data_IF_403201111446
#
_entry.id   IF_403201111446
#
_cell.length_a   1.000
_cell.length_b   1.000
_cell.length_c   1.000
_cell.angle_alpha   90.00
_cell.angle_beta   90.00
_cell.angle_gamma   90.00
#
_symmetry.space_group_name_H-M   'P 1'
#
loop_
_entity.id
_entity.type
_entity.pdbx_description
1 polymer ?
#
# COMPACT_ATOMS: atom_id res chain seq x y z
N UNK A 1 50.73 -13.37 8.97
CA UNK A 1 51.46 -14.87 8.90
C UNK A 1 51.20 -14.98 7.17
N UNK A 2 52.33 -15.01 6.63
CA UNK A 2 52.22 -15.34 4.37
C UNK A 2 51.73 -16.67 4.76
N UNK A 3 51.15 -17.07 3.49
CA UNK A 3 51.61 -18.20 2.48
C UNK A 3 50.91 -17.74 1.62
N UNK A 4 51.68 -17.84 0.30
CA UNK A 4 51.94 -18.00 -0.95
C UNK A 4 51.26 -19.64 -1.53
N UNK A 5 50.69 -19.45 -2.97
CA UNK A 5 50.88 -20.26 -4.04
C UNK A 5 50.91 -21.86 -4.19
N UNK A 6 50.19 -22.28 -4.85
CA UNK A 6 50.48 -23.27 -6.25
C UNK A 6 49.10 -23.77 -6.86
N UNK A 7 49.92 -23.18 -8.60
CA UNK A 7 48.82 -24.46 -9.10
C UNK A 7 49.90 -25.41 -9.90
N UNK A 8 49.20 -26.77 -9.94
CA UNK A 8 49.54 -27.78 -11.03
C UNK A 8 49.47 -27.44 -12.39
N UNK A 9 50.40 -27.72 -13.31
CA UNK A 9 50.44 -27.53 -14.72
C UNK A 9 50.49 -29.38 -15.01
N UNK A 10 49.62 -29.83 -15.67
CA UNK A 10 49.77 -31.10 -16.81
C UNK A 10 48.97 -31.72 -18.06
N UNK A 11 49.26 -31.57 -19.06
CA UNK A 11 50.21 -32.24 -19.70
C UNK A 11 49.26 -33.08 -20.84
N UNK A 12 50.03 -32.90 -22.25
CA UNK A 12 49.51 -33.16 -23.40
C UNK A 12 49.18 -34.58 -24.26
N UNK A 13 48.60 -34.60 -24.04
CA UNK A 13 48.43 -36.71 -25.33
C UNK A 13 47.81 -36.20 -26.38
N UNK A 14 48.87 -35.83 -27.62
CA UNK A 14 47.36 -35.57 -28.82
C UNK A 14 47.61 -37.17 -29.26
N UNK A 15 46.08 -36.97 -29.86
CA UNK A 15 45.40 -38.52 -30.63
C UNK A 15 44.43 -37.42 -32.35
N UNK A 16 45.67 -37.47 -33.13
CA UNK A 16 45.10 -36.95 -34.38
C UNK A 16 44.26 -37.84 -34.76
N UNK A 17 42.74 -37.37 -35.23
CA UNK A 17 42.23 -38.09 -36.17
C UNK A 17 41.70 -37.36 -37.52
N UNK A 18 42.28 -37.64 -38.55
CA UNK A 18 41.13 -37.22 -40.10
C UNK A 18 40.05 -37.25 -40.22
N UNK A 19 39.41 -36.09 -40.42
CA UNK A 19 37.62 -36.71 -40.96
C UNK A 19 37.58 -35.23 -42.12
N UNK A 20 37.37 -35.87 -43.62
CA UNK A 20 36.79 -35.72 -44.27
C UNK A 20 36.17 -34.46 -44.34
N UNK A 21 36.13 -33.40 -45.86
CA UNK A 21 35.42 -32.26 -46.22
C UNK A 21 34.00 -33.01 -46.85
N UNK A 22 32.90 -32.38 -46.16
CA UNK A 22 31.41 -32.23 -46.75
C UNK A 22 31.26 -31.29 -46.60
N UNK A 23 31.12 -30.47 -47.97
CA UNK A 23 30.05 -29.45 -48.42
C UNK A 23 28.70 -29.89 -48.10
N UNK A 24 27.99 -29.05 -47.11
CA UNK A 24 26.48 -29.31 -46.61
C UNK A 24 25.75 -27.43 -46.94
N UNK A 25 25.47 -27.49 -47.34
CA UNK A 25 24.35 -26.30 -48.09
C UNK A 25 23.62 -25.35 -46.68
N UNK A 26 24.29 -23.95 -46.63
CA UNK A 26 23.86 -22.83 -45.91
C UNK A 26 22.39 -22.88 -45.85
N UNK A 27 21.41 -23.84 -45.48
CA UNK A 27 20.04 -22.91 -45.42
C UNK A 27 19.62 -22.16 -44.36
N UNK A 28 19.47 -20.70 -44.43
CA UNK A 28 19.37 -20.33 -43.84
C UNK A 28 17.48 -20.61 -43.31
N UNK A 29 17.28 -20.55 -41.95
CA UNK A 29 16.70 -20.66 -41.40
C UNK A 29 16.12 -19.26 -41.15
N UNK A 30 14.96 -18.64 -40.82
CA UNK A 30 14.37 -17.16 -40.36
C UNK A 30 14.30 -17.33 -39.02
N UNK A 31 15.01 -17.19 -37.82
CA UNK A 31 15.29 -17.12 -36.76
C UNK A 31 14.65 -15.91 -36.34
N UNK A 32 13.40 -15.72 -36.42
CA UNK A 32 12.45 -15.15 -35.94
C UNK A 32 13.02 -14.39 -34.83
N UNK A 33 13.68 -13.09 -34.41
CA UNK A 33 14.12 -12.65 -32.87
C UNK A 33 13.05 -11.92 -32.75
N UNK A 34 12.51 -12.63 -31.45
CA UNK A 34 11.55 -11.88 -30.93
C UNK A 34 12.00 -11.02 -30.10
N UNK A 35 12.02 -9.58 -30.42
CA UNK A 35 12.19 -8.38 -29.90
C UNK A 35 11.74 -8.41 -28.75
N UNK A 36 12.14 -8.65 -27.37
CA UNK A 36 11.42 -9.07 -26.04
C UNK A 36 12.64 -8.60 -25.33
N UNK A 37 12.19 -7.47 -24.68
CA UNK A 37 13.03 -6.74 -23.42
C UNK A 37 13.26 -5.67 -23.23
N UNK A 38 13.51 -4.71 -24.37
CA UNK A 38 13.46 -3.21 -24.12
C UNK A 38 12.75 -2.17 -23.47
N UNK A 39 11.50 -2.36 -24.12
CA UNK A 39 10.57 -1.49 -23.79
C UNK A 39 9.69 -1.45 -22.32
N UNK A 40 9.56 -2.54 -21.71
CA UNK A 40 9.00 -3.08 -20.12
C UNK A 40 10.38 -2.77 -18.99
N UNK A 41 11.66 -3.34 -19.14
CA UNK A 41 12.27 -2.73 -18.79
C UNK A 41 12.53 -1.52 -18.43
N UNK A 42 12.95 -0.56 -19.33
CA UNK A 42 12.88 0.52 -19.46
C UNK A 42 11.30 1.33 -18.80
N UNK A 43 10.49 1.20 -19.13
CA UNK A 43 9.42 1.62 -18.35
C UNK A 43 9.11 1.27 -16.43
N UNK A 44 9.80 0.02 -16.22
CA UNK A 44 9.98 -0.07 -15.06
C UNK A 44 11.17 0.63 -14.05
N UNK A 45 12.21 0.27 -14.81
CA UNK A 45 12.92 1.50 -14.49
C UNK A 45 12.53 2.88 -13.92
N UNK A 46 12.02 3.64 -14.83
CA UNK A 46 11.58 4.79 -14.81
C UNK A 46 10.54 5.51 -13.88
N UNK A 47 9.48 3.81 -13.91
CA UNK A 47 8.73 4.00 -12.67
C UNK A 47 9.58 3.60 -11.13
N UNK A 48 10.32 2.81 -11.35
CA UNK A 48 11.12 2.91 -10.01
C UNK A 48 11.95 4.12 -9.37
N UNK A 49 12.76 4.74 -10.21
CA UNK A 49 12.38 6.28 -10.53
C UNK A 49 12.40 7.12 -10.06
N UNK A 50 10.70 7.51 -10.36
CA UNK A 50 9.84 8.04 -10.11
C UNK A 50 8.97 8.27 -8.97
N UNK A 51 8.94 6.88 -9.07
CA UNK A 51 8.19 6.82 -7.40
C UNK A 51 8.91 6.50 -6.25
N UNK A 52 10.31 6.60 -6.68
CA UNK A 52 11.12 6.79 -5.44
C UNK A 52 11.08 8.01 -4.47
N UNK A 53 10.89 7.46 -3.22
CA UNK A 53 11.00 8.27 -2.15
C UNK A 53 11.72 8.47 -1.00
N UNK A 54 12.98 9.18 -1.80
CA UNK A 54 14.32 9.50 -1.10
C UNK A 54 13.87 10.65 0.29
N UNK A 55 14.73 10.40 1.33
CA UNK A 55 14.36 10.78 2.56
C UNK A 55 14.46 12.44 2.25
N UNK A 56 14.98 13.20 1.46
CA UNK A 56 15.01 14.68 1.69
C UNK A 56 13.76 14.96 0.49
N UNK A 57 13.07 13.97 -0.11
CA UNK A 57 11.75 14.37 -0.38
C UNK A 57 10.67 14.32 0.45
N UNK A 58 10.85 12.93 1.15
CA UNK A 58 9.93 12.85 2.81
C UNK A 58 9.74 14.07 3.67
N UNK A 59 11.12 14.67 3.51
CA UNK A 59 11.48 15.83 4.34
C UNK A 59 10.49 17.23 3.67
N UNK A 60 10.46 17.47 2.22
CA UNK A 60 9.81 18.14 1.96
C UNK A 60 8.25 18.06 2.03
N UNK A 61 7.95 17.08 2.07
CA UNK A 61 6.20 16.41 2.01
C UNK A 61 5.54 16.89 3.48
N UNK A 62 6.98 16.29 4.27
CA UNK A 62 6.42 16.61 5.69
C UNK A 62 6.12 18.20 5.86
N UNK A 63 7.32 19.17 5.96
CA UNK A 63 7.42 20.17 5.50
C UNK A 63 5.93 21.06 5.16
N UNK A 64 5.80 20.38 3.76
CA UNK A 64 4.42 21.50 2.92
C UNK A 64 2.92 20.87 3.44
N UNK A 65 2.91 19.52 4.42
CA UNK A 65 1.68 19.14 5.08
C UNK A 65 1.46 20.10 5.74
N UNK A 66 3.00 20.45 6.88
CA UNK A 66 2.74 21.09 8.14
C UNK A 66 2.46 22.58 7.92
N UNK A 67 2.85 23.07 6.50
CA UNK A 67 2.57 24.30 6.11
C UNK A 67 0.79 24.15 6.00
N UNK A 68 0.42 23.49 5.62
CA UNK A 68 -1.15 23.20 4.84
C UNK A 68 -2.09 22.90 6.51
N UNK A 69 -1.73 22.57 7.06
CA UNK A 69 -1.99 22.37 8.66
C UNK A 69 -2.23 24.02 9.34
N UNK A 70 -1.00 24.80 9.05
CA UNK A 70 -1.19 25.94 9.79
C UNK A 70 -1.85 26.83 8.68
N UNK A 71 -1.85 27.24 7.95
CA UNK A 71 -2.69 27.51 6.74
C UNK A 71 -4.54 27.15 7.01
N UNK A 72 -4.74 25.64 6.81
CA UNK A 72 -6.23 25.57 7.56
C UNK A 72 -6.65 25.60 8.85
N UNK A 73 -5.70 25.83 9.68
CA UNK A 73 -6.33 26.44 11.30
C UNK A 73 -6.42 28.06 11.75
N UNK A 74 -5.78 28.45 10.10
CA UNK A 74 -6.02 29.89 10.46
C UNK A 74 -7.27 30.37 9.86
N UNK A 75 -7.98 30.14 8.90
CA UNK A 75 -9.27 30.05 8.79
C UNK A 75 -10.12 29.00 7.85
N UNK A 76 -11.49 28.88 7.46
CA UNK A 76 -11.67 28.18 6.57
C UNK A 76 -11.84 28.74 5.28
N UNK A 77 -11.01 27.57 4.28
CA UNK A 77 -10.61 27.59 2.57
C UNK A 77 -8.84 28.04 2.77
N UNK A 78 -8.34 28.24 3.46
CA UNK A 78 -6.95 29.20 3.45
C UNK A 78 -6.30 28.22 3.13
N UNK A 79 -6.32 26.82 3.02
CA UNK A 79 -5.70 25.28 2.77
C UNK A 79 -6.96 24.36 1.72
N UNK A 80 -6.33 23.59 1.36
CA UNK A 80 -6.77 22.62 0.87
C UNK A 80 -6.92 21.39 2.23
N UNK A 81 -6.35 21.60 2.69
CA UNK A 81 -6.29 20.73 4.25
C UNK A 81 -7.33 21.22 5.02
N UNK A 82 -8.63 20.96 4.90
CA UNK A 82 -9.52 21.64 6.08
C UNK A 82 -9.80 21.69 7.11
N UNK A 83 -8.74 20.56 8.08
CA UNK A 83 -8.67 21.40 9.41
C UNK A 83 -10.06 21.49 10.46
N UNK A 84 -10.65 20.17 10.26
CA UNK A 84 -12.41 20.62 10.77
C UNK A 84 -12.42 20.24 12.48
N UNK A 85 -12.68 21.08 12.86
CA UNK A 85 -13.33 21.04 14.77
C UNK A 85 -13.92 19.64 14.67
N UNK A 86 -13.36 19.00 15.40
CA UNK A 86 -13.92 17.46 16.31
C UNK A 86 -14.93 17.97 17.05
N UNK A 87 -15.10 18.58 17.60
CA UNK A 87 -16.21 19.12 18.77
C UNK A 87 -15.98 17.99 19.49
N UNK A 88 -14.70 17.91 20.01
CA UNK A 88 -14.11 17.20 21.12
C UNK A 88 -14.00 17.36 22.34
N UNK A 89 -14.78 17.71 23.66
CA UNK A 89 -14.41 18.76 24.22
C UNK A 89 -13.26 18.55 25.57
N UNK A 90 -13.45 17.00 25.48
CA UNK A 90 -12.24 16.52 26.19
C UNK A 90 -11.82 15.00 25.69
N UNK A 91 -10.81 14.40 25.76
CA UNK A 91 -10.02 13.25 25.20
C UNK A 91 -10.31 12.07 26.68
N UNK A 92 -10.51 11.12 25.98
CA UNK A 92 -10.11 9.69 26.95
C UNK A 92 -9.47 10.30 28.45
N UNK A 93 -9.24 9.78 29.39
CA UNK A 93 -8.55 9.74 30.75
C UNK A 93 -8.28 8.43 30.79
N UNK A 94 -8.80 7.20 30.52
CA UNK A 94 -9.18 5.98 31.16
C UNK A 94 -9.72 5.47 32.24
N UNK A 95 -9.99 6.62 32.51
CA UNK A 95 -10.71 6.36 34.38
C UNK A 95 -12.45 6.37 34.31
N UNK A 96 -12.75 6.36 32.95
CA UNK A 96 -14.39 5.54 32.28
C UNK A 96 -14.75 4.22 32.58
N UNK A 97 -15.62 4.55 32.73
CA UNK A 97 -16.69 3.05 33.84
C UNK A 97 -17.85 3.22 32.90
N UNK A 98 -18.63 2.01 32.49
CA UNK A 98 -20.20 2.06 32.29
C UNK A 98 -20.24 1.25 31.27
N UNK A 99 -21.31 1.37 30.35
CA UNK A 99 -21.45 0.38 29.39
C UNK A 99 -21.84 1.66 28.33
N UNK A 100 -21.12 1.60 26.72
CA UNK A 100 -21.41 2.64 25.64
C UNK A 100 -21.56 1.53 24.73
N UNK A 101 -22.00 2.10 23.49
CA UNK A 101 -22.36 2.27 22.56
C UNK A 101 -22.02 2.84 21.13
N UNK A 102 -21.71 2.19 20.08
CA UNK A 102 -21.22 2.87 19.01
C UNK A 102 -22.33 2.19 17.89
N UNK A 103 -22.19 3.27 17.02
CA UNK A 103 -22.62 2.38 15.33
C UNK A 103 -21.73 3.11 14.41
N UNK A 104 -21.23 2.35 13.42
CA UNK A 104 -20.05 2.16 12.53
C UNK A 104 -20.54 2.24 10.99
N UNK A 105 -21.21 3.42 10.33
CA UNK A 105 -22.00 3.10 9.38
C UNK A 105 -21.02 3.22 8.03
N UNK A 106 -20.67 1.67 7.16
CA UNK A 106 -20.23 1.72 6.50
C UNK A 106 -20.44 1.51 5.48
N UNK A 107 -20.17 1.48 3.87
CA UNK A 107 -20.91 1.56 2.49
C UNK A 107 -21.52 0.16 2.43
N UNK A 108 -21.36 -0.73 2.63
CA UNK A 108 -21.93 -1.78 2.34
C UNK A 108 -22.39 -2.65 3.65
N UNK A 109 -22.29 -2.47 4.74
CA UNK A 109 -22.59 -2.94 6.21
C UNK A 109 -22.54 -1.50 6.90
N UNK A 110 -23.17 -1.98 7.83
CA UNK A 110 -23.40 -1.09 9.51
C UNK A 110 -22.60 -2.13 10.52
N UNK A 111 -21.78 -1.46 11.78
CA UNK A 111 -22.22 -2.36 13.07
C UNK A 111 -22.33 -1.85 14.07
N UNK A 112 -22.89 -2.25 14.89
CA UNK A 112 -22.99 -2.07 16.19
C UNK A 112 -22.62 -2.67 17.39
N UNK A 113 -21.84 -1.91 17.92
CA UNK A 113 -21.00 -1.85 18.87
C UNK A 113 -21.18 -1.85 20.45
N UNK A 114 -21.26 -2.83 21.41
CA UNK A 114 -21.63 -2.36 22.79
C UNK A 114 -20.01 -2.46 23.70
N UNK A 115 -19.54 -1.72 24.57
CA UNK A 115 -18.56 -1.79 25.13
C UNK A 115 -18.28 -1.04 26.54
N UNK A 116 -18.01 -2.20 27.25
CA UNK A 116 -18.25 -2.08 28.85
C UNK A 116 -16.72 -1.86 29.70
N UNK A 117 -16.51 -0.56 29.68
CA UNK A 117 -15.49 -0.31 30.13
C UNK A 117 -15.78 0.03 31.87
N UNK A 118 -13.95 0.12 32.60
CA UNK A 118 -14.05 -0.38 33.88
C UNK A 118 -12.96 0.84 34.76
N UNK A 119 -13.19 1.53 33.88
CA UNK A 119 -11.82 2.76 34.35
C UNK A 119 -10.20 2.32 34.17
N UNK A 120 -9.32 3.03 34.83
CA UNK A 120 -7.72 3.04 34.62
C UNK A 120 -7.14 1.40 34.66
N UNK A 121 -7.78 0.48 35.55
CA UNK A 121 -7.19 -0.95 35.86
C UNK A 121 -7.76 -2.04 34.64
N UNK A 122 -9.19 -1.82 34.70
CA UNK A 122 -9.84 -2.75 34.02
C UNK A 122 -9.76 -2.52 32.53
N UNK A 123 -9.90 -1.00 32.26
CA UNK A 123 -10.03 -0.56 30.67
C UNK A 123 -11.12 -1.13 30.28
N UNK A 124 -10.94 -2.11 28.46
CA UNK A 124 -12.09 -2.43 28.67
C UNK A 124 -12.32 -4.10 29.24
N UNK A 125 -13.69 -4.19 29.31
CA UNK A 125 -14.00 -5.61 29.94
C UNK A 125 -14.55 -6.57 29.44
N UNK A 126 -15.44 -6.13 28.15
CA UNK A 126 -16.41 -6.68 27.14
C UNK A 126 -16.85 -5.76 26.25
N UNK A 127 -16.71 -6.42 25.10
CA UNK A 127 -16.83 -6.00 23.84
C UNK A 127 -18.03 -6.57 22.63
N UNK A 128 -18.66 -6.52 22.58
CA UNK A 128 -19.84 -7.14 21.44
C UNK A 128 -20.01 -6.57 20.26
N UNK A 129 -20.50 -7.20 19.29
CA UNK A 129 -20.07 -6.12 18.08
C UNK A 129 -20.73 -7.41 17.08
N UNK A 130 -21.83 -6.55 15.93
CA UNK A 130 -22.74 -7.42 15.42
C UNK A 130 -22.65 -6.55 13.86
N UNK A 131 -22.59 -7.40 12.91
CA UNK A 131 -22.56 -6.63 11.56
C UNK A 131 -23.45 -7.31 10.76
N UNK A 132 -24.32 -5.91 10.19
CA UNK A 132 -25.29 -5.84 9.31
C UNK A 132 -25.41 -5.90 8.16
N UNK A 133 -25.29 -6.41 6.87
CA UNK A 133 -25.19 -5.73 5.68
C UNK A 133 -26.71 -4.38 5.36
N UNK A 134 -26.46 -3.30 4.80
CA UNK A 134 -27.27 -2.41 3.94
C UNK A 134 -27.88 -2.98 3.48
N UNK A 135 -28.84 -3.11 2.98
CA UNK A 135 -29.53 -3.86 1.72
C UNK A 135 -29.38 -2.56 0.71
N UNK A 136 -29.78 -3.22 -0.89
CA UNK A 136 -29.18 -2.51 -1.94
C UNK A 136 -29.95 -1.52 -2.03
N UNK A 137 -30.99 -1.02 -2.27
CA UNK A 137 -32.33 -0.09 -2.21
C UNK A 137 -31.84 1.20 -1.11
N UNK A 138 -31.23 0.48 -0.17
CA UNK A 138 -30.87 2.07 0.89
C UNK A 138 -29.26 2.55 0.24
N UNK A 139 -28.78 1.52 -0.36
CA UNK A 139 -26.96 2.27 -0.96
C UNK A 139 -27.49 3.05 -2.27
N UNK A 140 -28.44 2.95 -2.70
CA UNK A 140 -28.67 3.67 -4.14
C UNK A 140 -29.90 4.76 -3.81
N UNK A 141 -30.59 4.80 -3.11
CA UNK A 141 -32.09 5.40 -2.64
C UNK A 141 -31.92 6.88 -3.26
N UNK A 142 -32.78 7.62 -3.60
CA UNK A 142 -32.31 9.07 -4.16
C UNK A 142 -33.00 9.29 -2.61
N UNK A 143 -32.92 10.59 -2.17
CA UNK A 143 -33.01 11.21 -0.98
C UNK A 143 -34.98 11.90 -0.82
N UNK A 144 -35.38 11.13 -1.79
CA UNK A 144 -36.97 11.30 -1.78
C UNK A 144 -37.45 10.12 -0.57
N UNK A 145 -36.65 9.27 -0.38
CA UNK A 145 -36.90 8.19 0.76
C UNK A 145 -37.18 8.63 2.04
N UNK A 146 -36.52 9.71 2.44
CA UNK A 146 -36.40 9.92 3.79
C UNK A 146 -38.37 11.02 4.09
N UNK A 147 -39.06 10.89 2.94
CA UNK A 147 -40.25 11.96 3.27
C UNK A 147 -41.47 11.05 4.26
N UNK A 148 -40.77 9.44 3.88
CA UNK A 148 -41.78 8.11 4.77
C UNK A 148 -41.66 7.95 5.81
N UNK A 149 -40.80 8.24 6.46
CA UNK A 149 -40.22 7.78 8.07
C UNK A 149 -40.88 8.78 9.01
N UNK A 150 -41.28 9.93 8.47
CA UNK A 150 -42.23 11.53 9.35
C UNK A 150 -44.08 10.76 9.53
N UNK A 151 -44.48 9.68 9.62
CA UNK A 151 -45.18 9.22 10.26
C UNK A 151 -46.01 8.21 11.40
#
# INVERSE_FOLDING_TARGET
>A
MAATAASPTVGCSSVSFLRSRRSSSKALQPRMAVRSGGSVTQILTKLKKDCATPLPILRHVADAMANDMRAGLAFDGASDLKMILSYVDSLPTGEEKGLFYALDLGGTNFRVLRVQLGGKERRVIATESEQVPIPQELMYGTSEVSSHMHQ
#
